data_IF_152320171855
#
_entry.id   IF_152320171855
#
_cell.length_a   1.000
_cell.length_b   1.000
_cell.length_c   1.000
_cell.angle_alpha   90.00
_cell.angle_beta   90.00
_cell.angle_gamma   90.00
#
_symmetry.space_group_name_H-M   'P 1'
#
loop_
_entity.id
_entity.type
_entity.pdbx_description
1 polymer ?
#
# COMPACT_ATOMS: atom_id res chain seq x y z
N UNK A 1 20.13 19.00 -4.48
CA UNK A 1 20.47 18.63 -3.16
C UNK A 1 19.00 18.50 -2.33
N UNK A 2 18.12 19.84 -2.45
CA UNK A 2 16.76 19.85 -1.92
C UNK A 2 15.95 18.37 -2.39
N UNK A 3 15.97 18.68 -3.73
CA UNK A 3 15.54 17.08 -4.37
C UNK A 3 15.88 15.74 -4.30
N UNK A 4 17.34 15.63 -3.61
CA UNK A 4 17.93 14.42 -3.43
C UNK A 4 17.52 14.29 -1.90
N UNK A 5 17.07 15.16 -0.91
CA UNK A 5 16.85 14.61 -0.12
C UNK A 5 15.31 14.92 0.36
N UNK A 6 14.48 15.17 -0.49
CA UNK A 6 12.95 15.10 -0.57
C UNK A 6 13.16 13.46 -0.66
N UNK A 7 13.75 13.34 -1.86
CA UNK A 7 13.55 11.76 -2.78
C UNK A 7 13.89 10.92 -1.00
N UNK A 8 14.63 11.00 -0.76
CA UNK A 8 15.54 9.77 0.51
C UNK A 8 14.45 10.18 1.51
N UNK A 9 14.23 11.21 2.15
CA UNK A 9 13.30 11.22 3.45
C UNK A 9 11.70 10.41 2.77
N UNK A 10 11.03 10.83 1.48
CA UNK A 10 10.16 9.85 1.26
C UNK A 10 10.36 8.21 1.10
N UNK A 11 11.22 7.74 0.35
CA UNK A 11 11.38 6.48 0.25
C UNK A 11 12.00 6.21 1.95
N UNK A 12 12.32 6.07 3.17
CA UNK A 12 12.65 6.51 4.21
C UNK A 12 11.53 6.18 4.88
N UNK A 13 10.25 7.18 4.73
CA UNK A 13 9.32 7.41 4.82
C UNK A 13 7.78 6.33 4.49
N UNK A 14 7.90 5.47 3.31
CA UNK A 14 7.39 4.45 2.69
C UNK A 14 7.94 2.91 3.53
N UNK A 15 9.18 2.83 3.09
CA UNK A 15 9.70 1.87 4.04
C UNK A 15 9.83 1.64 5.39
N UNK A 16 9.73 2.49 6.38
CA UNK A 16 9.98 2.77 7.63
C UNK A 16 11.35 3.02 7.67
N UNK A 17 12.33 1.66 7.21
CA UNK A 17 13.70 1.91 7.78
C UNK A 17 14.29 0.79 6.12
N UNK A 18 15.61 0.91 5.96
CA UNK A 18 16.08 0.96 4.36
C UNK A 18 17.93 0.77 5.27
N UNK A 19 18.14 0.04 4.41
CA UNK A 19 19.80 -0.35 3.85
C UNK A 19 20.48 0.90 3.30
N UNK A 20 21.65 1.12 2.98
CA UNK A 20 22.50 1.98 2.25
C UNK A 20 21.36 1.86 0.69
N UNK A 21 21.85 0.46 0.59
CA UNK A 21 21.80 0.00 -0.66
C UNK A 21 20.11 -0.31 -1.43
N UNK A 22 19.37 -0.42 -0.41
CA UNK A 22 18.16 -0.52 -0.90
C UNK A 22 17.41 1.39 -1.02
N UNK A 23 18.25 1.96 -0.54
CA UNK A 23 18.04 3.54 -0.66
C UNK A 23 18.58 4.11 -2.19
N UNK A 24 19.75 3.29 -2.50
CA UNK A 24 20.65 3.66 -3.67
C UNK A 24 19.55 2.75 -4.54
N UNK A 25 18.83 1.78 -4.28
CA UNK A 25 17.99 1.59 -5.53
C UNK A 25 17.08 1.73 -5.70
N UNK A 26 16.35 2.63 -4.73
CA UNK A 26 15.05 2.92 -4.95
C UNK A 26 15.16 4.43 -4.96
N UNK A 27 16.17 5.05 -5.42
CA UNK A 27 16.27 6.72 -5.14
C UNK A 27 17.05 7.16 -6.40
N UNK A 28 17.80 6.33 -6.97
CA UNK A 28 18.11 6.49 -8.40
C UNK A 28 19.35 7.46 -7.99
N UNK A 29 19.53 8.42 -7.04
CA UNK A 29 20.48 8.70 -6.94
C UNK A 29 22.03 8.01 -6.68
N UNK A 30 23.03 9.70 -7.30
CA UNK A 30 24.49 8.43 -7.18
C UNK A 30 24.44 8.44 -6.01
N UNK A 31 25.62 7.29 -6.14
CA UNK A 31 26.48 6.78 -4.67
C UNK A 31 26.94 7.88 -3.66
N UNK A 32 27.93 8.57 -4.26
CA UNK A 32 28.56 9.29 -3.53
C UNK A 32 27.61 10.09 -3.10
N UNK A 33 26.29 10.88 -3.96
CA UNK A 33 25.56 11.35 -3.60
C UNK A 33 24.91 11.48 -2.30
N UNK A 34 24.37 10.26 -2.72
CA UNK A 34 23.74 9.19 -1.54
C UNK A 34 24.04 9.41 0.04
N UNK A 35 25.49 8.97 -0.10
CA UNK A 35 26.25 8.92 1.14
C UNK A 35 25.79 10.65 1.92
N UNK A 36 26.11 11.50 1.12
CA UNK A 36 26.49 13.02 1.52
C UNK A 36 25.13 13.36 2.07
N UNK A 37 24.12 13.06 1.11
CA UNK A 37 22.95 13.55 1.48
C UNK A 37 22.22 12.44 3.07
N UNK A 38 23.14 11.63 3.09
CA UNK A 38 22.24 11.09 4.20
C UNK A 38 23.25 11.38 5.95
N UNK A 39 24.27 11.49 5.07
CA UNK A 39 25.37 12.12 6.44
C UNK A 39 24.90 13.76 6.71
N UNK A 40 24.34 14.54 5.98
CA UNK A 40 23.93 15.79 6.12
C UNK A 40 22.38 15.49 7.11
N UNK A 41 21.69 14.59 6.65
CA UNK A 41 20.04 14.90 7.17
C UNK A 41 20.47 13.92 8.53
N UNK A 42 21.99 13.05 8.60
CA UNK A 42 21.87 12.53 9.85
C UNK A 42 22.47 13.94 10.76
N UNK A 43 23.18 14.78 10.64
CA UNK A 43 23.74 15.55 11.59
C UNK A 43 22.94 16.50 11.77
N UNK A 44 21.92 16.96 10.71
CA UNK A 44 20.55 17.51 11.26
C UNK A 44 19.21 17.03 12.16
N UNK A 45 19.80 15.84 12.34
CA UNK A 45 18.75 14.52 12.73
C UNK A 45 17.61 14.62 12.43
N UNK A 46 17.55 14.70 11.15
CA UNK A 46 16.43 14.20 10.29
C UNK A 46 16.27 12.64 10.31
N UNK A 47 17.33 11.81 9.88
CA UNK A 47 17.37 10.55 9.98
C UNK A 47 18.15 10.02 11.12
N UNK A 48 18.08 8.63 11.08
CA UNK A 48 18.74 7.96 12.32
C UNK A 48 19.40 6.52 11.72
N UNK A 49 21.04 6.82 11.57
CA UNK A 49 21.38 5.18 11.48
C UNK A 49 21.50 4.60 12.41
N UNK A 50 21.10 3.30 12.25
CA UNK A 50 21.47 1.61 13.25
C UNK A 50 22.47 1.21 12.46
N UNK A 51 22.93 0.39 13.78
CA UNK A 51 24.34 -0.36 13.76
C UNK A 51 23.88 -1.53 14.58
N UNK A 52 24.77 -2.60 14.74
CA UNK A 52 24.65 -3.77 15.08
C UNK A 52 24.16 -4.80 14.01
N UNK A 53 23.08 -5.45 14.86
CA UNK A 53 22.79 -7.06 14.18
C UNK A 53 21.84 -6.32 13.20
N UNK A 54 21.20 -4.91 12.96
CA UNK A 54 20.31 -4.99 11.89
C UNK A 54 20.98 -3.38 11.67
N UNK A 55 21.39 -2.92 10.22
CA UNK A 55 22.11 -2.19 10.00
C UNK A 55 20.93 -1.01 8.76
N UNK A 56 20.93 0.32 9.36
CA UNK A 56 20.06 1.43 7.93
C UNK A 56 19.47 2.46 8.77
N UNK A 57 18.78 2.80 8.18
CA UNK A 57 18.48 4.41 8.12
C UNK A 57 16.64 4.27 8.75
N UNK A 58 16.39 5.21 9.79
CA UNK A 58 15.06 5.68 10.05
C UNK A 58 14.84 6.53 9.97
N UNK A 59 13.67 7.57 9.65
CA UNK A 59 13.05 8.64 9.86
C UNK A 59 13.07 8.92 11.14
N UNK A 60 13.33 10.14 11.54
CA UNK A 60 12.73 11.08 12.99
C UNK A 60 11.62 11.34 12.55
N UNK A 61 11.24 11.99 13.46
CA UNK A 61 9.94 12.88 13.52
C UNK A 61 10.27 14.23 12.68
N UNK A 62 10.64 14.95 13.39
CA UNK A 62 11.83 15.80 12.35
C UNK A 62 12.00 15.57 11.04
N UNK A 63 12.62 14.47 10.28
CA UNK A 63 12.85 14.27 9.08
C UNK A 63 11.47 13.99 8.69
N UNK A 64 10.22 13.35 9.02
CA UNK A 64 9.05 13.11 8.75
C UNK A 64 8.53 14.71 8.32
N UNK A 65 8.55 15.56 9.40
CA UNK A 65 7.96 16.53 8.97
C UNK A 65 8.86 17.46 7.86
N UNK A 66 10.14 17.59 7.87
CA UNK A 66 10.78 17.93 7.03
C UNK A 66 10.58 17.33 5.48
N UNK A 67 10.32 16.18 5.66
CA UNK A 67 10.33 15.32 4.03
C UNK A 67 9.00 16.12 3.47
N UNK A 68 7.27 16.18 4.32
CA UNK A 68 6.34 16.87 4.08
C UNK A 68 6.77 18.06 3.56
N UNK A 69 7.35 18.64 4.71
CA UNK A 69 7.52 20.26 3.66
C UNK A 69 8.08 20.15 2.02
N UNK A 70 9.29 19.72 2.36
CA UNK A 70 9.69 19.86 0.69
C UNK A 70 8.77 19.42 -0.32
N UNK A 71 7.90 17.99 0.18
CA UNK A 71 6.86 17.11 -1.25
C UNK A 71 6.20 18.68 -1.27
N UNK A 72 5.60 19.31 0.05
CA UNK A 72 4.21 19.75 -0.66
C UNK A 72 4.82 20.82 -1.00
N UNK A 73 5.84 21.74 -0.71
CA UNK A 73 6.49 23.00 -1.11
C UNK A 73 6.78 23.18 -3.26
N UNK A 74 7.05 21.55 -3.22
CA UNK A 74 7.49 20.76 -4.94
C UNK A 74 5.95 21.09 -5.27
N UNK A 75 4.95 20.91 -5.05
CA UNK A 75 3.51 20.75 -5.83
C UNK A 75 3.09 22.39 -5.75
N UNK A 76 3.59 22.82 -4.65
CA UNK A 76 3.46 24.70 -4.56
C UNK A 76 3.92 25.16 -6.04
N UNK A 77 5.34 24.88 -6.26
CA UNK A 77 6.06 25.76 -7.19
C UNK A 77 5.62 24.87 -8.65
N UNK A 78 5.39 23.86 -8.56
CA UNK A 78 4.98 23.32 -9.84
C UNK A 78 3.23 23.62 -10.01
N UNK A 79 2.71 24.32 -9.25
CA UNK A 79 1.39 24.46 -9.54
C UNK A 79 0.69 23.58 -9.72
N UNK A 80 0.59 21.90 -9.24
CA UNK A 80 0.24 21.20 -9.32
C UNK A 80 -0.77 20.60 -7.83
N UNK A 81 -0.98 21.36 -6.89
CA UNK A 81 -1.34 20.69 -5.53
C UNK A 81 -3.16 20.77 -5.60
N UNK A 82 -3.49 21.41 -6.70
CA UNK A 82 -5.36 21.44 -7.27
C UNK A 82 -5.70 19.54 -7.51
N UNK A 83 -4.86 19.65 -8.73
CA UNK A 83 -4.62 17.97 -9.70
C UNK A 83 -4.21 17.21 -8.64
N UNK A 84 -3.25 17.32 -7.71
CA UNK A 84 -3.29 16.01 -6.64
C UNK A 84 -4.56 15.80 -5.28
N UNK A 85 -4.98 17.25 -5.60
CA UNK A 85 -6.02 16.82 -4.52
C UNK A 85 -7.76 16.18 -4.98
N UNK A 86 -7.61 16.63 -6.61
CA UNK A 86 -9.01 16.04 -7.22
C UNK A 86 -8.13 14.52 -7.29
N UNK A 87 -7.07 13.81 -7.65
CA UNK A 87 -6.35 12.48 -8.03
C UNK A 87 -6.59 12.03 -6.49
N UNK A 88 -6.03 12.73 -5.08
CA UNK A 88 -6.90 12.16 -4.35
C UNK A 88 -8.34 12.09 -3.76
N UNK A 89 -8.92 12.52 -3.77
CA UNK A 89 -10.50 12.60 -3.69
C UNK A 89 -10.87 11.42 -4.71
N UNK A 90 -10.40 10.80 -6.03
CA UNK A 90 -10.60 9.87 -6.65
C UNK A 90 -9.99 8.33 -6.23
N UNK A 91 -8.93 9.18 -5.48
CA UNK A 91 -7.98 7.73 -4.73
C UNK A 91 -9.08 7.22 -3.71
N UNK A 92 -9.38 8.11 -2.36
CA UNK A 92 -10.34 7.80 -1.59
C UNK A 92 -11.67 6.39 -1.64
N UNK A 93 -12.16 6.53 -2.48
CA UNK A 93 -13.90 5.30 -2.50
C UNK A 93 -12.66 4.56 -3.29
N UNK A 94 -11.85 4.56 -3.95
CA UNK A 94 -11.18 2.69 -4.48
C UNK A 94 -10.38 2.19 -3.55
N UNK A 95 -9.37 2.82 -2.21
CA UNK A 95 -8.94 3.02 -1.26
C UNK A 95 -9.87 2.49 -0.17
N UNK A 96 -11.05 2.41 -0.07
CA UNK A 96 -11.72 1.78 0.65
C UNK A 96 -12.40 0.70 -0.11
N UNK A 97 -13.04 0.41 -1.39
CA UNK A 97 -12.80 -1.34 -2.10
C UNK A 97 -11.56 -2.14 -1.90
N UNK A 98 -10.47 -1.19 -2.19
CA UNK A 98 -9.00 -2.18 -1.87
C UNK A 98 -9.42 -2.74 -0.83
N UNK A 99 -9.68 -2.24 0.15
CA UNK A 99 -9.20 -2.60 1.67
C UNK A 99 -10.46 -3.69 2.15
N UNK A 100 -11.80 -3.35 1.71
CA UNK A 100 -12.75 -4.49 1.60
C UNK A 100 -12.41 -5.95 0.90
N UNK A 101 -11.72 -5.94 -0.51
CA UNK A 101 -10.91 -6.57 -0.93
C UNK A 101 -10.35 -7.54 -0.08
N UNK A 102 -8.73 -7.18 0.08
CA UNK A 102 -8.05 -7.45 1.23
C UNK A 102 -8.44 -8.17 2.05
N UNK A 103 -9.33 -8.19 2.62
CA UNK A 103 -9.90 -8.14 4.06
C UNK A 103 -10.67 -9.35 3.40
N UNK A 104 -11.56 -9.53 2.83
CA UNK A 104 -12.44 -10.60 2.47
C UNK A 104 -11.39 -11.88 1.34
N UNK A 105 -10.05 -11.45 1.33
CA UNK A 105 -9.20 -12.26 0.37
C UNK A 105 -8.54 -12.66 1.60
N UNK A 106 -7.99 -12.36 2.46
CA UNK A 106 -7.32 -12.36 3.86
C UNK A 106 -8.06 -13.45 4.67
N UNK A 107 -9.45 -12.87 5.10
CA UNK A 107 -10.38 -13.69 6.46
C UNK A 107 -11.85 -14.04 5.84
N UNK A 108 -12.18 -15.01 6.50
CA UNK A 108 -13.72 -15.13 6.68
C UNK A 108 -13.95 -15.10 7.86
N UNK A 109 -15.78 -15.43 7.65
CA UNK A 109 -16.39 -15.08 9.35
C UNK A 109 -16.63 -16.37 9.23
N UNK A 110 -16.24 -17.33 10.87
CA UNK A 110 -16.64 -18.59 11.03
C UNK A 110 -17.23 -18.91 12.42
N UNK A 111 -18.60 -19.07 12.48
CA UNK A 111 -19.33 -18.95 13.88
C UNK A 111 -19.39 -17.34 14.26
N UNK A 112 -18.86 -16.44 13.56
CA UNK A 112 -18.98 -15.04 14.09
C UNK A 112 -17.65 -14.50 14.34
N UNK A 113 -16.40 -15.35 14.58
CA UNK A 113 -15.32 -15.45 14.44
C UNK A 113 -14.32 -14.66 12.98
N UNK A 114 -13.57 -13.75 13.06
CA UNK A 114 -12.52 -13.90 11.62
C UNK A 114 -11.35 -14.79 11.99
N UNK A 115 -11.20 -15.92 10.84
CA UNK A 115 -10.42 -16.77 10.69
C UNK A 115 -9.69 -16.11 9.19
N UNK A 116 -8.05 -16.52 8.88
CA UNK A 116 -7.64 -16.64 8.04
C UNK A 116 -8.89 -17.62 6.91
N UNK A 117 -8.69 -16.68 5.46
CA UNK A 117 -9.24 -17.59 4.58
C UNK A 117 -7.86 -18.85 4.02
N UNK A 118 -8.57 -20.00 4.07
CA UNK A 118 -8.04 -21.37 3.99
C UNK A 118 -8.09 -21.61 2.51
N UNK A 119 -8.56 -20.30 1.30
CA UNK A 119 -8.71 -20.81 -0.11
C UNK A 119 -9.06 -22.47 -0.45
N UNK A 120 -10.21 -22.54 0.18
CA UNK A 120 -10.60 -24.06 -0.11
C UNK A 120 -12.02 -23.91 -1.02
N UNK A 121 -12.94 -22.52 -0.77
CA UNK A 121 -13.81 -22.25 -1.65
C UNK A 121 -13.43 -21.07 -3.02
N UNK A 122 -13.27 -21.92 -4.60
CA UNK A 122 -12.59 -21.23 -5.60
C UNK A 122 -13.63 -19.81 -5.93
N UNK A 123 -15.29 -20.73 -5.96
CA UNK A 123 -16.18 -19.17 -6.29
C UNK A 123 -16.01 -18.48 -5.56
N UNK A 124 -16.04 -18.39 -4.42
CA UNK A 124 -15.43 -16.94 -3.28
C UNK A 124 -14.28 -16.27 -3.82
N UNK A 125 -13.55 -16.98 -3.73
CA UNK A 125 -12.16 -16.63 -4.29
C UNK A 125 -11.52 -15.72 -5.84
N UNK A 126 -12.35 -16.56 -6.74
CA UNK A 126 -13.06 -15.90 -7.88
C UNK A 126 -13.85 -14.60 -8.28
N UNK A 127 -14.80 -14.65 -7.16
CA UNK A 127 -15.58 -13.54 -6.51
C UNK A 127 -14.84 -12.43 -6.31
N UNK A 128 -13.75 -12.10 -4.97
CA UNK A 128 -12.85 -11.42 -4.45
C UNK A 128 -11.72 -11.12 -5.90
N UNK A 129 -11.66 -12.01 -6.78
CA UNK A 129 -11.10 -11.48 -7.57
C UNK A 129 -11.14 -10.74 -9.38
N UNK A 130 -12.08 -10.88 -9.33
CA UNK A 130 -13.28 -10.15 -10.04
C UNK A 130 -13.62 -8.78 -9.56
N UNK A 131 -13.64 -8.80 -8.02
CA UNK A 131 -13.89 -6.98 -7.51
C UNK A 131 -12.49 -6.51 -8.28
N UNK A 132 -11.18 -7.38 -7.55
CA UNK A 132 -10.15 -6.48 -7.96
C UNK A 132 -10.23 -6.18 -9.68
N UNK A 133 -10.45 -7.09 -10.44
CA UNK A 133 -10.28 -7.11 -12.19
C UNK A 133 -11.25 -5.71 -12.45
N UNK A 134 -12.21 -5.24 -11.72
CA UNK A 134 -13.47 -4.27 -11.56
C UNK A 134 -12.70 -2.89 -11.29
N UNK A 135 -12.12 -2.49 -10.13
CA UNK A 135 -11.23 -1.95 -9.73
C UNK A 135 -9.99 -1.44 -10.49
N UNK A 136 -9.26 -2.50 -10.56
CA UNK A 136 -7.96 -1.95 -11.80
C UNK A 136 -7.72 -0.70 -12.62
N UNK A 137 -9.05 -0.95 -13.49
CA UNK A 137 -9.12 0.50 -14.77
C UNK A 137 -9.22 2.10 -13.87
N UNK A 138 -9.98 1.98 -12.94
CA UNK A 138 -9.55 3.54 -12.01
C UNK A 138 -8.86 3.39 -11.69
N UNK A 139 -8.37 1.92 -10.51
CA UNK A 139 -6.60 2.45 -10.39
C UNK A 139 -5.75 2.92 -11.20
N UNK A 140 -5.64 2.58 -12.65
CA UNK A 140 -4.74 2.59 -13.36
C UNK A 140 -4.56 4.37 -13.56
N UNK A 141 -6.31 4.85 -13.95
CA UNK A 141 -6.29 5.81 -14.40
C UNK A 141 -5.74 7.09 -13.71
N UNK A 142 -6.45 6.62 -12.31
CA UNK A 142 -5.60 7.43 -11.49
C UNK A 142 -4.30 7.89 -11.21
N UNK A 143 -3.68 6.67 -11.11
CA UNK A 143 -2.21 6.87 -11.41
C UNK A 143 -1.52 7.02 -12.23
N UNK A 144 -1.81 6.83 -13.96
CA UNK A 144 -1.52 7.48 -15.00
C UNK A 144 -1.67 8.94 -15.19
N UNK A 145 -2.89 9.49 -14.55
CA UNK A 145 -2.87 10.91 -14.28
C UNK A 145 -2.16 11.67 -13.58
N UNK A 146 -2.10 11.13 -12.08
CA UNK A 146 -0.69 11.73 -11.06
C UNK A 146 0.49 11.75 -11.83
N UNK A 147 0.81 10.34 -12.68
CA UNK A 147 2.33 10.32 -12.67
C UNK A 147 2.73 11.12 -13.93
N UNK A 148 1.49 11.85 -15.11
CA UNK A 148 1.58 12.89 -16.31
C UNK A 148 1.92 14.11 -15.15
N UNK A 149 0.84 14.41 -14.34
CA UNK A 149 0.75 15.63 -13.21
C UNK A 149 2.38 15.93 -12.42
N UNK A 150 2.76 14.76 -11.96
CA UNK A 150 3.76 14.83 -11.20
C UNK A 150 4.41 13.26 -11.26
N UNK A 151 5.76 13.99 -11.66
CA UNK A 151 6.93 13.03 -12.46
C UNK A 151 6.72 11.77 -11.11
N UNK A 152 7.45 12.41 -10.00
CA UNK A 152 7.37 11.22 -8.51
C UNK A 152 5.98 9.94 -8.66
N UNK A 153 5.11 10.53 -9.26
CA UNK A 153 3.84 9.08 -8.68
C UNK A 153 3.78 8.43 -10.33
N UNK A 154 5.47 8.76 -11.14
CA UNK A 154 4.99 8.08 -12.88
C UNK A 154 5.03 6.36 -12.58
N UNK A 155 5.96 5.61 -11.20
CA UNK A 155 6.12 4.55 -11.16
C UNK A 155 4.80 3.59 -10.62
N UNK A 156 4.30 4.67 -10.04
CA UNK A 156 2.89 3.56 -9.42
C UNK A 156 2.16 2.88 -10.50
N UNK A 157 1.64 3.47 -11.61
CA UNK A 157 0.78 2.73 -12.49
C UNK A 157 1.76 1.72 -13.33
N UNK A 158 2.34 1.53 -13.38
CA UNK A 158 3.15 0.34 -14.13
C UNK A 158 3.38 -1.10 -13.07
N UNK A 159 3.36 -0.56 -11.82
CA UNK A 159 3.48 -1.40 -10.96
C UNK A 159 2.31 -2.14 -10.67
N UNK A 160 1.34 -0.87 -10.49
CA UNK A 160 0.16 -1.57 -10.16
C UNK A 160 -0.08 -2.80 -11.21
N UNK A 161 0.04 -2.08 -12.65
CA UNK A 161 -0.39 -3.26 -13.79
C UNK A 161 0.21 -4.56 -13.59
N UNK A 162 1.93 -4.21 -13.29
CA UNK A 162 2.46 -5.62 -13.21
C UNK A 162 1.97 -6.13 -12.10
N UNK A 163 2.03 -6.09 -11.04
CA UNK A 163 0.80 -7.02 -9.93
C UNK A 163 -0.22 -7.50 -10.23
N UNK A 164 -1.31 -6.60 -10.71
CA UNK A 164 -2.04 -7.02 -11.19
C UNK A 164 -2.59 -8.42 -12.45
N UNK A 165 -1.19 -8.23 -13.43
CA UNK A 165 -0.97 -9.24 -14.32
C UNK A 165 -0.69 -10.53 -13.29
N UNK A 166 0.43 -10.60 -12.43
CA UNK A 166 0.63 -11.81 -11.31
C UNK A 166 -0.52 -12.24 -11.11
N UNK A 167 -1.44 -11.29 -10.77
CA UNK A 167 -2.85 -12.19 -9.73
C UNK A 167 -3.85 -12.66 -10.88
N UNK A 168 -3.50 -12.26 -12.20
CA UNK A 168 -4.44 -12.56 -13.26
C UNK A 168 -3.86 -14.05 -13.88
N UNK A 169 -2.52 -14.28 -13.66
CA UNK A 169 -1.93 -15.53 -14.09
C UNK A 169 -1.67 -16.62 -12.84
N UNK A 170 -2.68 -16.32 -11.86
CA UNK A 170 -2.94 -17.31 -11.27
C UNK A 170 -1.71 -17.10 -10.03
N UNK A 171 -0.81 -15.81 -9.75
CA UNK A 171 0.23 -15.92 -8.54
C UNK A 171 -0.70 -14.86 -7.42
N UNK A 172 -2.18 -15.46 -6.72
CA UNK A 172 -2.84 -14.68 -5.98
C UNK A 172 -2.09 -14.35 -4.74
N UNK A 173 -0.75 -14.56 -4.61
CA UNK A 173 -0.19 -13.89 -3.51
C UNK A 173 0.44 -12.78 -3.83
N UNK A 174 0.01 -12.08 -5.11
CA UNK A 174 0.87 -11.02 -5.53
C UNK A 174 -0.41 -9.77 -5.23
N UNK A 175 -1.72 -10.02 -4.69
CA UNK A 175 -2.73 -9.42 -3.77
C UNK A 175 -2.43 -8.57 -2.79
N UNK A 176 -2.06 -9.24 -2.00
CA UNK A 176 -1.82 -9.01 -0.33
C UNK A 176 -0.23 -9.40 0.14
N UNK A 177 0.76 -9.96 -0.54
CA UNK A 177 1.86 -10.00 0.03
C UNK A 177 2.07 -8.67 0.93
N UNK A 178 3.07 -9.41 1.80
CA UNK A 178 3.41 -8.07 2.65
C UNK A 178 4.79 -7.34 2.38
N UNK A 179 5.36 -8.02 1.44
CA UNK A 179 7.27 -8.29 0.52
C UNK A 179 7.02 -7.77 -0.83
N UNK A 180 7.81 -6.65 -1.09
CA UNK A 180 8.01 -6.68 -2.66
C UNK A 180 6.53 -5.78 -3.10
N UNK A 181 6.44 -5.93 -4.55
CA UNK A 181 5.34 -5.15 -5.24
C UNK A 181 3.87 -5.67 -5.41
N UNK A 182 3.54 -5.98 -4.47
CA UNK A 182 1.91 -6.46 -4.00
C UNK A 182 1.07 -5.44 -4.56
N UNK A 183 -0.41 -5.86 -5.02
CA UNK A 183 -0.71 -4.31 -5.66
C UNK A 183 -1.24 -3.84 -4.34
N UNK A 184 -2.12 -4.23 -3.37
CA UNK A 184 -1.92 -3.70 -2.03
C UNK A 184 -0.62 -2.90 -1.73
N UNK A 185 0.37 -3.62 -1.73
CA UNK A 185 1.88 -3.05 -1.01
C UNK A 185 1.52 -2.09 -1.82
N UNK A 186 2.32 -2.06 -3.07
CA UNK A 186 1.70 -0.43 -4.31
C UNK A 186 0.86 0.40 -3.67
N UNK A 187 -0.48 0.31 -3.65
CA UNK A 187 -1.36 0.79 -3.29
C UNK A 187 -1.39 2.27 -1.86
N UNK A 188 -0.39 1.10 -1.14
CA UNK A 188 -0.36 1.71 0.47
C UNK A 188 0.61 2.80 0.25
N UNK A 189 1.86 2.40 -0.55
CA UNK A 189 2.72 3.39 -1.02
C UNK A 189 2.39 4.66 -1.46
N UNK A 190 1.42 4.32 -2.63
CA UNK A 190 0.74 5.34 -3.59
C UNK A 190 0.04 6.37 -2.44
N UNK A 191 -0.51 5.74 -1.76
CA UNK A 191 -1.06 6.81 -0.32
C UNK A 191 -0.47 6.93 0.90
N UNK A 192 0.48 6.37 0.80
CA UNK A 192 1.50 7.33 2.13
C UNK A 192 2.23 7.94 1.42
N UNK A 193 2.69 8.22 -0.25
CA UNK A 193 2.97 9.61 -0.63
C UNK A 193 2.32 10.47 -0.78
N UNK A 194 0.92 10.59 -1.23
CA UNK A 194 0.02 11.36 -1.10
C UNK A 194 -0.36 12.28 0.15
N UNK A 195 -0.46 11.24 0.88
CA UNK A 195 -0.49 11.96 2.31
C UNK A 195 1.10 13.01 2.73
N UNK A 196 1.94 12.18 2.47
CA UNK A 196 3.30 13.30 2.11
C UNK A 196 3.31 14.60 1.70
N UNK A 197 2.75 14.31 0.66
CA UNK A 197 2.82 15.42 -0.19
C UNK A 197 1.83 17.05 0.15
N UNK A 198 0.55 15.71 0.37
CA UNK A 198 -0.62 16.87 0.88
C UNK A 198 -0.67 17.27 2.15
N UNK A 199 0.43 17.17 2.89
CA UNK A 199 0.81 17.20 4.32
C UNK A 199 -0.59 16.85 5.36
N UNK A 200 -1.02 15.66 5.20
CA UNK A 200 -1.99 14.98 5.32
C UNK A 200 -1.64 13.90 6.61
N UNK A 201 -1.88 13.66 7.25
CA UNK A 201 -2.14 12.16 8.43
C UNK A 201 -3.58 11.62 8.12
N UNK A 202 -3.03 10.15 8.46
CA UNK A 202 -4.10 9.53 8.05
C UNK A 202 -5.19 9.60 8.77
N UNK A 203 -5.05 9.67 10.32
CA UNK A 203 -6.39 8.93 11.30
C UNK A 203 -7.29 10.24 10.95
N UNK A 204 -6.85 11.52 9.90
CA UNK A 204 -7.97 12.69 9.99
C UNK A 204 -8.49 11.84 8.53
N UNK A 205 -8.64 10.67 7.75
CA UNK A 205 -9.07 9.96 6.52
C UNK A 205 -10.21 9.18 7.52
N UNK A 206 -11.62 9.64 6.99
CA UNK A 206 -12.34 8.48 7.59
C UNK A 206 -12.33 7.24 6.94
N UNK A 207 -12.38 6.06 8.45
CA UNK A 207 -12.29 4.73 8.50
C UNK A 207 -13.61 4.27 7.35
N UNK A 208 -12.98 3.75 6.05
CA UNK A 208 -13.89 3.17 5.15
C UNK A 208 -14.97 2.02 6.53
N UNK A 209 -16.30 1.87 5.96
CA UNK A 209 -17.15 0.31 7.21
C UNK A 209 -16.28 -0.48 6.17
N UNK A 210 -15.52 -0.63 5.97
CA UNK A 210 -14.78 -2.48 5.80
C UNK A 210 -15.86 -3.39 6.17
N UNK A 211 -16.93 -3.33 5.93
CA UNK A 211 -18.01 -4.27 6.57
C UNK A 211 -17.79 -5.74 5.77
N UNK A 212 -17.19 -6.44 6.08
CA UNK A 212 -17.13 -7.99 4.82
C UNK A 212 -18.70 -7.61 4.33
N UNK A 213 -18.76 -7.53 2.98
CA UNK A 213 -19.69 -7.73 2.05
C UNK A 213 -19.81 -8.84 1.71
N UNK A 214 -19.20 -9.95 1.67
CA UNK A 214 -19.80 -11.38 1.86
C UNK A 214 -20.12 -12.51 2.84
N UNK A 215 -21.33 -11.93 3.40
CA UNK A 215 -22.11 -12.36 4.43
C UNK A 215 -22.79 -13.20 3.80
N UNK A 216 -22.93 -14.36 3.08
CA UNK A 216 -23.40 -15.32 2.44
C UNK A 216 -22.89 -16.76 2.12
N UNK A 217 -21.88 -17.36 2.99
CA UNK A 217 -21.36 -18.59 2.69
C UNK A 217 -22.92 -19.70 2.82
N UNK A 218 -23.81 -20.33 1.97
CA UNK A 218 -24.75 -20.38 1.77
C UNK A 218 -25.17 -22.36 3.06
N UNK A 219 -25.91 -22.15 3.86
CA UNK A 219 -25.69 -23.17 5.13
C UNK A 219 -25.83 -24.23 4.59
N UNK A 220 -24.56 -25.13 5.13
CA UNK A 220 -24.29 -27.09 4.64
C UNK A 220 -25.76 -27.85 5.19
N UNK A 221 -26.34 -28.35 4.80
CA UNK A 221 -27.50 -29.45 5.34
C UNK A 221 -27.02 -30.36 6.34
N UNK A 222 -27.85 -30.48 6.97
CA UNK A 222 -27.03 -31.64 8.39
C UNK A 222 -26.81 -32.96 7.84
N UNK A 223 -25.70 -33.20 9.01
CA UNK A 223 -25.10 -34.37 9.25
C UNK A 223 -26.50 -34.94 10.35
N UNK A 224 -27.01 -35.85 9.84
CA UNK A 224 -27.88 -36.70 10.77
C UNK A 224 -26.89 -37.47 11.50
N UNK A 225 -27.09 -37.64 12.92
CA UNK A 225 -26.35 -38.88 13.33
C UNK A 225 -27.43 -39.79 13.08
N UNK A 226 -27.01 -41.50 13.01
CA UNK A 226 -27.92 -42.51 12.51
C UNK A 226 -27.74 -43.24 14.29
N UNK A 227 -29.51 -42.50 14.60
CA UNK A 227 -29.60 -43.51 16.00
C UNK A 227 -29.66 -44.77 15.74
N UNK A 228 -28.87 -45.56 16.51
CA UNK A 228 -29.35 -47.14 16.62
C UNK A 228 -30.01 -47.33 17.84
N UNK A 229 -30.88 -47.52 17.60
CA UNK A 229 -32.03 -48.28 18.27
C UNK A 229 -32.03 -49.32 19.29
N UNK A 230 -32.04 -49.89 20.04
CA UNK A 230 -32.39 -51.39 20.93
C UNK A 230 -32.30 -52.57 19.91
N UNK A 231 -32.03 -53.71 20.53
CA UNK A 231 -32.46 -54.91 21.38
C UNK A 231 -31.33 -55.89 21.55
N UNK A 232 -31.47 -56.97 22.27
CA UNK A 232 -32.62 -57.51 23.25
C UNK A 232 -32.35 -57.09 25.04
#
# INVERSE_FOLDING_TARGET
MSDDLATVLLQLRLRAFATTDVLRAATAVDGGRLDEVLRTAESDRLVRHREGRIVGWSLTAAGRTKGQELLSAELDVAGTRDAVLDAYGAFLPLNAELLSICTDWQVVIVDGEHVPNDHSDPERDSSVLARLARLHPAAVEVTSALGRTVPRFAGYGPRLIEAHDHVLAGRTEWLTRVTGDSYHGVWFELHEHLLAVLGRDREHEATPDAIPTNAAGSGRPGRRAPGTGDTP
#
